data_IF_710084473612
#
_entry.id   IF_710084473612
#
_cell.length_a   1.000
_cell.length_b   1.000
_cell.length_c   1.000
_cell.angle_alpha   90.00
_cell.angle_beta   90.00
_cell.angle_gamma   90.00
#
_symmetry.space_group_name_H-M   'P 1'
#
loop_
_entity.id
_entity.type
_entity.pdbx_description
1 polymer ?
#
# COMPACT_ATOMS: atom_id res chain seq x y z
N UNK A 1 31.69 12.26 16.00
CA UNK A 1 31.85 12.37 14.27
C UNK A 1 31.56 10.63 13.82
N UNK A 2 32.97 9.85 13.88
CA UNK A 2 32.80 8.61 13.31
C UNK A 2 32.46 7.62 14.65
N UNK A 3 32.27 7.65 15.96
CA UNK A 3 31.56 6.91 17.26
C UNK A 3 30.26 7.04 16.74
N UNK A 4 29.74 8.39 16.74
CA UNK A 4 28.10 8.75 16.17
C UNK A 4 27.48 7.89 15.16
N UNK A 5 28.39 7.85 13.84
CA UNK A 5 28.01 7.23 12.46
C UNK A 5 27.94 5.36 13.14
N UNK A 6 28.88 4.73 13.62
CA UNK A 6 28.89 3.76 13.95
C UNK A 6 27.66 3.01 15.08
N UNK A 7 27.48 4.54 16.13
CA UNK A 7 26.35 3.86 16.66
C UNK A 7 24.67 3.99 16.17
N UNK A 8 24.74 4.80 14.91
CA UNK A 8 23.55 4.82 14.48
C UNK A 8 23.34 3.76 13.27
N UNK A 9 24.71 3.11 12.87
CA UNK A 9 24.70 2.09 11.92
C UNK A 9 24.16 0.95 12.92
N UNK A 10 24.82 0.78 14.50
CA UNK A 10 24.12 0.07 14.96
C UNK A 10 22.96 -0.39 15.39
N UNK A 11 22.23 0.77 15.75
CA UNK A 11 20.55 1.00 16.03
C UNK A 11 20.14 0.72 14.54
N UNK A 12 20.25 1.19 13.11
CA UNK A 12 19.79 0.73 12.19
C UNK A 12 19.70 -0.62 12.17
N UNK A 13 20.70 -1.17 12.32
CA UNK A 13 20.57 -2.92 12.52
C UNK A 13 19.70 -3.42 13.41
N UNK A 14 19.62 -3.04 14.75
CA UNK A 14 18.78 -3.05 15.62
C UNK A 14 17.80 -3.72 15.33
N UNK A 15 17.01 -2.39 14.71
CA UNK A 15 15.73 -2.08 14.29
C UNK A 15 15.45 -2.64 12.74
N UNK A 16 16.19 -2.95 11.85
CA UNK A 16 16.02 -3.62 11.18
C UNK A 16 16.02 -5.51 11.66
N UNK A 17 16.66 -5.50 12.66
CA UNK A 17 16.69 -7.28 13.20
C UNK A 17 14.94 -7.28 13.40
N UNK A 18 14.39 -5.91 14.39
CA UNK A 18 13.68 -6.10 14.81
C UNK A 18 11.98 -6.24 13.67
N UNK A 19 12.14 -5.55 12.58
CA UNK A 19 11.04 -5.74 11.68
C UNK A 19 11.39 -6.87 10.84
N UNK A 20 12.58 -7.56 10.75
CA UNK A 20 12.87 -8.54 10.25
C UNK A 20 11.88 -9.97 10.80
N UNK A 21 12.21 -9.82 12.30
CA UNK A 21 11.38 -10.48 13.13
C UNK A 21 10.18 -11.06 13.00
N UNK A 22 9.43 -9.35 13.08
CA UNK A 22 7.80 -9.18 13.27
C UNK A 22 7.54 -9.66 11.99
N UNK A 23 8.50 -9.38 10.53
CA UNK A 23 8.04 -10.07 9.30
C UNK A 23 8.02 -11.24 8.98
N UNK A 24 8.46 -11.97 9.75
CA UNK A 24 8.72 -13.75 9.73
C UNK A 24 7.31 -14.02 10.41
N UNK A 25 6.92 -13.71 11.14
CA UNK A 25 5.69 -13.62 12.07
C UNK A 25 4.27 -13.80 11.01
N UNK A 26 4.35 -12.66 10.40
CA UNK A 26 3.74 -12.91 9.04
C UNK A 26 3.97 -13.80 8.38
N UNK A 27 4.71 -13.98 7.47
CA UNK A 27 5.45 -14.84 6.68
C UNK A 27 4.90 -16.05 6.89
N UNK A 28 5.09 -16.65 7.97
CA UNK A 28 4.69 -17.99 8.89
C UNK A 28 3.58 -18.56 9.18
N UNK A 29 2.36 -17.17 9.01
CA UNK A 29 0.95 -17.29 9.39
C UNK A 29 0.70 -17.46 10.66
N UNK A 30 2.29 -17.08 11.87
CA UNK A 30 1.49 -16.21 12.76
C UNK A 30 1.05 -15.23 13.12
N UNK A 31 0.88 -14.39 12.35
CA UNK A 31 -0.22 -12.94 12.31
C UNK A 31 -0.84 -12.41 11.22
N UNK A 32 -1.85 -11.97 11.49
CA UNK A 32 -2.64 -11.86 10.61
C UNK A 32 -2.22 -11.18 9.36
N UNK A 33 -1.83 -11.57 7.97
CA UNK A 33 -1.23 -10.97 6.71
C UNK A 33 -1.91 -9.29 6.81
N UNK A 34 -2.95 -8.75 7.50
CA UNK A 34 -3.40 -7.78 7.31
C UNK A 34 -2.52 -6.59 8.20
N UNK A 35 -1.98 -6.77 9.29
CA UNK A 35 -0.81 -6.38 10.01
C UNK A 35 0.53 -6.09 8.78
N UNK A 36 0.63 -6.57 8.12
CA UNK A 36 1.37 -6.27 7.08
C UNK A 36 1.09 -4.64 6.81
N UNK A 37 0.32 -4.11 6.45
CA UNK A 37 -0.26 -2.78 5.55
C UNK A 37 0.61 -1.83 6.32
N UNK A 38 0.32 -1.62 8.29
CA UNK A 38 1.24 -0.68 8.76
C UNK A 38 2.43 -0.79 8.30
N UNK A 39 3.54 -2.18 7.52
CA UNK A 39 4.80 -1.85 7.21
C UNK A 39 4.57 -1.51 5.53
N UNK A 40 3.90 -1.94 4.86
CA UNK A 40 4.04 -1.79 3.56
C UNK A 40 3.92 -0.53 2.94
N UNK A 41 2.86 0.36 4.13
CA UNK A 41 3.19 2.19 3.51
C UNK A 41 3.95 2.79 3.85
N UNK A 42 4.87 2.35 4.51
CA UNK A 42 6.48 2.46 4.39
C UNK A 42 7.12 2.42 3.77
N UNK A 43 6.83 1.61 2.19
CA UNK A 43 8.21 0.41 1.24
C UNK A 43 9.00 2.52 0.74
N UNK A 44 8.24 2.84 0.63
CA UNK A 44 9.15 4.60 0.02
C UNK A 44 9.48 5.14 0.84
N UNK A 45 9.10 5.33 2.12
CA UNK A 45 9.44 6.61 3.10
C UNK A 45 10.92 5.88 3.72
N UNK A 46 11.12 4.80 3.85
CA UNK A 46 12.07 4.20 4.66
C UNK A 46 12.99 2.95 3.68
N UNK A 47 12.45 3.58 2.23
CA UNK A 47 13.30 2.59 1.30
C UNK A 47 14.43 2.08 1.62
N UNK A 48 15.49 3.00 1.73
CA UNK A 48 17.34 3.46 2.17
C UNK A 48 17.04 2.15 3.34
N UNK A 49 16.43 1.89 4.54
CA UNK A 49 16.87 1.45 5.16
C UNK A 49 16.05 0.49 5.93
N UNK A 50 14.88 0.06 5.23
CA UNK A 50 14.19 -1.19 5.40
C UNK A 50 13.32 -2.02 4.07
N UNK A 51 13.91 -1.03 2.93
CA UNK A 51 12.92 -1.19 1.70
C UNK A 51 13.06 -2.73 1.42
N UNK A 52 15.25 -3.48 1.27
CA UNK A 52 14.79 -5.13 1.36
C UNK A 52 13.92 -5.99 1.67
N UNK A 53 13.94 -5.60 3.29
CA UNK A 53 13.07 -6.54 4.28
C UNK A 53 11.50 -6.34 3.51
N UNK A 54 11.14 -5.33 3.59
CA UNK A 54 9.51 -4.84 3.23
C UNK A 54 9.44 -5.94 1.77
N UNK A 55 10.11 -5.34 0.84
CA UNK A 55 10.47 -6.06 -0.52
C UNK A 55 10.02 -7.76 -0.49
N UNK A 56 11.01 -8.30 0.50
CA UNK A 56 10.87 -9.85 0.85
C UNK A 56 9.57 -10.03 1.05
N UNK A 57 9.10 -9.33 2.54
CA UNK A 57 7.99 -9.43 3.03
C UNK A 57 6.97 -9.78 1.97
N UNK A 58 6.66 -8.41 0.84
CA UNK A 58 5.86 -8.46 0.28
C UNK A 58 5.47 -9.89 -1.01
N UNK A 59 6.95 -10.02 -1.34
CA UNK A 59 7.27 -11.34 -2.36
C UNK A 59 7.02 -12.52 -1.90
N UNK A 60 7.11 -12.85 0.05
CA UNK A 60 7.20 -13.82 0.40
C UNK A 60 5.31 -13.87 0.96
N UNK A 61 4.43 -12.94 0.96
CA UNK A 61 3.01 -13.08 1.17
C UNK A 61 2.44 -13.27 -0.04
N UNK A 62 2.80 -12.59 -1.36
CA UNK A 62 2.44 -12.33 -2.48
C UNK A 62 2.31 -14.16 -2.84
N UNK A 63 3.58 -15.14 -2.30
CA UNK A 63 3.33 -16.70 -2.85
C UNK A 63 2.78 -17.04 -2.19
N UNK A 64 2.45 -16.44 -0.82
CA UNK A 64 1.42 -17.68 0.08
C UNK A 64 0.07 -17.52 -0.86
N UNK A 65 -0.44 -16.13 -0.73
CA UNK A 65 -1.53 -15.70 -0.71
C UNK A 65 -1.53 -14.59 -1.48
N UNK A 66 -2.13 -14.60 -2.84
CA UNK A 66 -1.79 -13.71 -3.76
C UNK A 66 -3.40 -12.53 -3.83
N UNK A 67 -4.80 -12.82 -3.51
CA UNK A 67 -5.59 -12.40 -3.00
C UNK A 67 -5.46 -11.54 -1.89
N UNK A 68 -4.99 -12.46 -0.93
CA UNK A 68 -5.11 -11.49 0.92
C UNK A 68 -4.00 -10.68 0.64
N UNK A 69 -2.50 -10.85 0.00
CA UNK A 69 -1.51 -9.91 -0.47
C UNK A 69 -2.42 -8.60 -0.75
N UNK A 70 -3.08 -8.94 -2.45
CA UNK A 70 -3.71 -7.68 -2.92
C UNK A 70 -4.72 -6.76 -1.78
N UNK A 71 -5.64 -7.82 -0.98
CA UNK A 71 -6.36 -6.74 0.08
C UNK A 71 -5.45 -6.33 0.83
N UNK A 72 -4.46 -6.60 1.37
CA UNK A 72 -3.39 -5.51 1.81
C UNK A 72 -2.59 -4.89 1.86
N UNK A 73 -1.99 -4.78 0.53
CA UNK A 73 -1.30 -3.86 -0.45
C UNK A 73 -2.48 -2.66 -0.69
N UNK A 74 -3.70 -3.06 -0.89
CA UNK A 74 -4.91 -1.92 -0.98
C UNK A 74 -5.58 -1.61 0.32
N UNK A 75 -5.42 -2.27 1.35
CA UNK A 75 -5.40 -1.68 2.75
C UNK A 75 -3.98 -0.28 2.89
N UNK A 76 -2.83 -1.05 2.33
CA UNK A 76 -2.24 0.03 2.91
C UNK A 76 -2.00 1.04 2.56
N UNK A 77 -2.24 1.79 1.28
CA UNK A 77 -2.67 2.14 0.60
C UNK A 77 -3.48 3.85 1.04
N UNK A 78 -5.22 2.84 1.58
CA UNK A 78 -5.80 3.59 2.28
C UNK A 78 -5.73 4.03 3.90
N UNK A 79 -5.34 3.29 4.64
CA UNK A 79 -4.58 4.01 5.86
C UNK A 79 -3.69 5.46 5.43
N UNK A 80 -2.92 5.29 4.40
CA UNK A 80 -2.17 6.37 4.52
C UNK A 80 -2.57 7.46 3.52
N UNK A 81 -4.32 6.84 3.00
CA UNK A 81 -5.19 7.74 2.10
C UNK A 81 -6.01 8.49 3.48
N UNK A 82 -6.04 7.78 4.03
CA UNK A 82 -7.01 8.35 5.67
C UNK A 82 -5.98 9.20 6.25
N UNK A 83 -4.52 8.87 6.92
CA UNK A 83 -3.67 9.93 7.02
C UNK A 83 -3.25 11.19 6.49
N UNK A 84 -3.54 11.06 5.69
CA UNK A 84 -3.14 12.53 4.22
C UNK A 84 -4.83 13.87 4.62
N UNK A 85 -5.83 12.75 4.80
CA UNK A 85 -7.15 13.56 4.18
C UNK A 85 -7.57 13.78 6.05
N UNK A 86 -6.89 13.29 6.93
CA UNK A 86 -6.80 13.84 8.48
C UNK A 86 -6.00 14.90 9.08
N UNK A 87 -4.83 14.92 8.02
CA UNK A 87 -3.61 16.36 8.20
C UNK A 87 -4.43 17.39 7.74
N UNK A 88 -4.55 17.11 6.17
CA UNK A 88 -4.67 18.21 5.10
C UNK A 88 -6.40 18.52 4.53
N UNK A 89 -7.30 17.95 5.15
CA UNK A 89 -9.18 17.52 5.39
C UNK A 89 -9.15 16.96 3.84
N UNK A 90 -10.31 17.35 3.78
CA UNK A 90 -10.86 16.06 2.79
C UNK A 90 -10.63 16.53 0.93
N UNK A 91 -10.89 17.79 1.16
CA UNK A 91 -10.32 18.58 -0.21
C UNK A 91 -9.03 18.67 -0.79
N UNK A 92 -8.37 17.58 -0.51
CA UNK A 92 -7.08 17.27 -1.48
C UNK A 92 -6.66 18.17 -2.61
N UNK A 93 -5.89 18.48 -2.37
CA UNK A 93 -5.27 19.16 -4.09
C UNK A 93 -4.03 17.71 -4.79
N UNK A 94 -4.93 17.22 -5.70
CA UNK A 94 -4.17 16.16 -6.48
C UNK A 94 -3.07 16.27 -6.86
N UNK A 95 -3.00 17.79 -7.15
CA UNK A 95 -1.37 18.20 -7.57
C UNK A 95 -0.21 18.23 -6.14
N UNK A 96 -0.61 17.55 -4.97
CA UNK A 96 0.21 17.97 -4.16
C UNK A 96 1.02 17.05 -4.06
N UNK A 97 2.41 17.04 -3.41
CA UNK A 97 3.43 16.17 -3.27
C UNK A 97 3.26 14.88 -2.39
N UNK A 98 2.22 15.07 -1.85
CA UNK A 98 1.60 14.30 -0.58
C UNK A 98 0.56 13.00 -1.36
N UNK A 99 -0.24 13.54 -2.26
CA UNK A 99 -0.57 12.82 -3.21
C UNK A 99 0.20 12.08 -4.26
N UNK A 100 1.18 12.72 -4.73
CA UNK A 100 1.83 11.98 -5.29
C UNK A 100 2.63 10.63 -5.04
N UNK A 101 3.66 11.07 -3.86
CA UNK A 101 3.82 9.78 -2.86
C UNK A 101 3.13 8.66 -2.96
N UNK A 102 1.77 8.95 -2.16
CA UNK A 102 0.71 7.79 -2.07
C UNK A 102 0.95 6.96 -3.80
N UNK A 103 0.99 7.69 -5.01
CA UNK A 103 0.77 7.08 -5.93
C UNK A 103 1.76 6.55 -6.84
N UNK A 104 2.99 7.31 -6.19
CA UNK A 104 4.38 6.37 -6.79
C UNK A 104 4.16 5.09 -5.81
N UNK A 105 3.75 4.92 -4.47
CA UNK A 105 3.70 3.86 -3.46
C UNK A 105 2.99 2.86 -4.87
N UNK A 106 1.73 3.34 -4.96
CA UNK A 106 1.09 2.68 -5.59
C UNK A 106 1.24 1.69 -7.24
N UNK A 107 2.19 2.82 -7.69
CA UNK A 107 3.18 2.45 -9.10
C UNK A 107 3.86 0.93 -8.63
N UNK A 108 4.77 1.27 -7.25
CA UNK A 108 5.53 0.37 -7.15
C UNK A 108 4.71 -1.25 -6.83
N UNK A 109 3.72 -1.19 -6.16
CA UNK A 109 2.84 -2.06 -5.86
C UNK A 109 2.48 -2.69 -7.16
N UNK A 110 1.38 -2.06 -8.12
CA UNK A 110 1.01 -2.49 -9.14
C UNK A 110 2.38 -3.15 -9.93
N UNK A 111 3.56 -3.38 -9.63
CA UNK A 111 4.70 -4.16 -10.50
C UNK A 111 4.90 -5.29 -9.63
N UNK A 112 3.92 -5.16 -8.59
CA UNK A 112 4.18 -6.74 -7.90
C UNK A 112 3.03 -7.60 -8.33
N UNK A 113 2.64 -7.00 -9.51
CA UNK A 113 1.41 -8.15 -10.16
C UNK A 113 1.93 -9.10 -11.33
N UNK A 114 3.35 -8.62 -11.59
CA UNK A 114 3.98 -9.04 -12.76
C UNK A 114 3.33 -8.42 -14.13
N UNK A 115 3.86 -9.50 -14.87
CA UNK A 115 3.46 -8.99 -16.40
C UNK A 115 2.07 -10.25 -16.52
N UNK A 116 2.12 -11.17 -16.09
CA UNK A 116 1.16 -12.70 -16.34
C UNK A 116 0.04 -12.14 -15.89
N UNK A 117 -1.10 -11.44 -16.34
CA UNK A 117 -2.40 -10.65 -15.76
C UNK A 117 -3.26 -12.37 -15.47
N UNK A 118 -3.43 -13.24 -16.17
CA UNK A 118 -4.41 -14.43 -16.03
C UNK A 118 -3.84 -14.81 -14.72
N UNK A 119 -2.65 -14.97 -14.43
CA UNK A 119 -2.40 -15.45 -12.61
C UNK A 119 -2.31 -14.41 -11.69
N UNK A 120 -2.78 -13.21 -12.05
CA UNK A 120 -2.89 -12.49 -10.94
C UNK A 120 -4.57 -11.46 -11.07
N UNK A 121 -5.34 -12.49 -12.35
CA UNK A 121 -6.66 -11.51 -12.91
C UNK A 121 -7.43 -11.32 -11.13
N UNK A 122 -7.40 -12.31 -10.37
CA UNK A 122 -8.31 -12.05 -9.13
C UNK A 122 -7.98 -11.26 -8.45
N UNK A 123 -6.53 -11.57 -7.96
CA UNK A 123 -6.23 -10.58 -6.88
C UNK A 123 -6.33 -9.22 -7.22
N UNK A 124 -5.90 -8.43 -8.65
CA UNK A 124 -6.20 -7.27 -9.46
C UNK A 124 -7.63 -6.90 -9.57
N UNK A 125 -8.76 -7.88 -9.28
CA UNK A 125 -9.97 -7.21 -9.72
C UNK A 125 -10.41 -7.15 -8.12
N UNK A 126 -9.67 -7.88 -6.99
CA UNK A 126 -10.41 -7.93 -5.83
C UNK A 126 -9.84 -6.37 -5.52
N UNK A 127 -8.74 -6.03 -5.81
CA UNK A 127 -8.13 -5.27 -5.79
C UNK A 127 -8.79 -3.75 -5.87
N UNK A 128 -9.40 -3.74 -6.90
CA UNK A 128 -10.06 -2.74 -7.71
C UNK A 128 -11.51 -2.32 -7.04
N UNK A 129 -11.94 -3.72 -6.30
CA UNK A 129 -13.06 -3.65 -5.99
C UNK A 129 -13.05 -3.14 -4.86
N UNK A 130 -11.96 -3.48 -3.27
CA UNK A 130 -11.84 -3.12 -2.41
C UNK A 130 -11.84 -1.30 -2.56
N UNK A 131 -11.11 -1.15 -3.52
CA UNK A 131 -10.62 0.44 -3.77
C UNK A 131 -12.07 1.03 -3.83
N UNK A 132 -12.44 1.01 -5.07
CA UNK A 132 -13.88 1.30 -5.28
C UNK A 132 -14.85 1.71 -3.93
N UNK A 133 -14.78 0.64 -3.19
CA UNK A 133 -16.03 0.22 -1.82
C UNK A 133 -15.65 1.39 -1.51
N UNK A 134 -13.91 1.59 -1.11
CA UNK A 134 -13.31 2.45 -0.22
C UNK A 134 -13.77 4.18 -0.45
N UNK A 135 -13.40 4.07 -2.15
CA UNK A 135 -14.06 5.48 -2.03
C UNK A 135 -15.28 5.93 -2.51
N UNK A 136 -16.03 4.90 -2.48
CA UNK A 136 -17.78 5.60 -2.05
C UNK A 136 -18.03 5.46 -0.81
N UNK A 137 -16.99 4.69 0.34
CA UNK A 137 -17.39 4.13 1.59
C UNK A 137 -18.67 4.48 2.13
N UNK A 138 -17.96 6.91 2.35
CA UNK A 138 -18.45 7.49 3.04
C UNK A 138 -18.88 8.53 2.14
N UNK A 139 -20.98 8.85 2.28
CA UNK A 139 -21.19 10.01 1.89
C UNK A 139 -21.07 11.50 2.04
N UNK A 140 -21.03 12.58 1.75
CA UNK A 140 -20.33 13.89 2.00
C UNK A 140 -21.16 14.14 2.83
N UNK A 141 -20.59 14.86 3.64
CA UNK A 141 -21.72 15.58 5.01
C UNK A 141 -22.58 16.87 4.19
N UNK A 142 -22.17 17.15 3.13
CA UNK A 142 -22.85 18.65 2.45
C UNK A 142 -23.96 18.01 1.92
N UNK A 143 -24.07 16.87 1.64
CA UNK A 143 -25.41 16.20 0.78
C UNK A 143 -24.64 15.05 -0.53
N UNK A 144 -25.91 14.48 -1.28
CA UNK A 144 -25.56 13.63 -2.23
C UNK A 144 -24.92 14.61 -3.22
N UNK A 145 -25.33 15.41 -4.06
CA UNK A 145 -24.39 16.18 -4.71
C UNK A 145 -23.07 16.56 -4.51
N UNK A 146 -22.67 16.56 -3.48
CA UNK A 146 -21.07 16.94 -3.10
C UNK A 146 -20.48 15.52 -3.22
N UNK A 147 -19.15 15.56 -4.19
CA UNK A 147 -18.44 14.01 -4.45
C UNK A 147 -18.27 13.11 -3.39
N UNK A 148 -18.09 12.07 -2.98
CA UNK A 148 -17.68 11.02 -1.79
C UNK A 148 -16.14 11.83 -1.01
N UNK A 149 -16.46 11.98 0.05
CA UNK A 149 -14.99 12.15 0.91
C UNK A 149 -13.58 11.41 0.16
N UNK A 150 -13.79 10.45 -0.14
CA UNK A 150 -12.35 9.60 -0.55
C UNK A 150 -12.40 9.43 -1.93
N UNK A 151 -13.13 9.95 -2.73
CA UNK A 151 -13.25 9.97 -4.13
C UNK A 151 -12.18 10.06 -4.95
N UNK A 152 -10.87 10.70 -4.47
CA UNK A 152 -9.47 10.80 -4.73
C UNK A 152 -8.53 9.87 -5.02
N UNK A 153 -9.16 9.01 -4.06
CA UNK A 153 -8.02 7.39 -4.13
C UNK A 153 -8.77 7.16 -5.45
N UNK A 154 -9.58 7.02 -5.97
CA UNK A 154 -9.58 6.63 -7.47
C UNK A 154 -8.47 6.60 -8.54
N UNK A 155 -7.80 8.20 -8.02
CA UNK A 155 -6.39 7.91 -8.73
C UNK A 155 -5.24 7.62 -8.36
N UNK A 156 -5.13 7.11 -7.48
CA UNK A 156 -4.26 6.12 -6.67
C UNK A 156 -4.41 4.64 -7.15
N UNK A 157 -5.71 4.14 -7.25
CA UNK A 157 -6.17 2.78 -7.62
C UNK A 157 -5.91 3.05 -9.18
N UNK A 158 -5.81 3.95 -9.68
CA UNK A 158 -5.53 4.09 -11.33
C UNK A 158 -4.68 3.72 -11.85
N UNK A 159 -3.58 3.70 -11.17
CA UNK A 159 -2.14 3.14 -11.35
C UNK A 159 -1.99 1.16 -10.98
N UNK A 160 -3.08 0.97 -10.77
CA UNK A 160 -3.72 -0.64 -11.15
C UNK A 160 -4.00 -1.07 -12.23
N UNK A 161 -4.48 -0.04 -12.99
CA UNK A 161 -5.15 -0.23 -14.03
C UNK A 161 -4.42 -0.66 -15.56
N UNK A 162 -3.92 -0.75 -15.05
CA UNK A 162 -2.43 -1.72 -16.45
C UNK A 162 -2.30 -2.49 -16.21
N UNK A 163 -3.15 -3.95 -14.91
CA UNK A 163 -3.04 -4.93 -14.39
C UNK A 163 -4.03 -5.62 -14.40
N UNK A 164 -5.12 -4.62 -15.31
CA UNK A 164 -6.85 -5.44 -15.00
C UNK A 164 -6.51 -6.31 -16.57
N UNK A 165 -7.29 -7.29 -16.92
CA UNK A 165 -7.54 -7.62 -17.91
C UNK A 165 -8.69 -6.92 -18.80
N UNK A 166 -8.56 -6.72 -19.99
CA UNK A 166 -9.51 -5.92 -20.81
C UNK A 166 -11.09 -6.22 -20.39
N UNK A 167 -11.30 -7.50 -20.22
CA UNK A 167 -12.65 -8.24 -20.01
C UNK A 167 -13.26 -7.19 -18.62
N UNK A 168 -12.63 -7.67 -17.26
CA UNK A 168 -12.69 -7.29 -16.16
C UNK A 168 -12.94 -5.72 -16.66
N UNK A 169 -12.48 -4.46 -17.19
CA UNK A 169 -12.53 -3.38 -17.16
C UNK A 169 -14.00 -3.07 -17.68
N UNK A 170 -15.20 -3.59 -17.71
CA UNK A 170 -16.43 -3.48 -18.18
C UNK A 170 -17.33 -4.04 -16.76
#
# INVERSE_FOLDING_TARGET
DEEDEANKIEALHKRRNLLAAFSKLIIYDIVDMHAAADIFKHYMKYYNDYGDIIKETLSKTRQIDKIQCAKTLILSLQQLFNELVQEQGPNLDRTSAHVSGIKELARRFALTFGLDQIKTREAVATLHKDGIEFAFKYQNQKGQDYPPPNLAFLEVLSEFSSKLLRQDKK
#
